data_IF_540631049671
#
_entry.id   IF_540631049671
#
_cell.length_a   1.000
_cell.length_b   1.000
_cell.length_c   1.000
_cell.angle_alpha   90.00
_cell.angle_beta   90.00
_cell.angle_gamma   90.00
#
_symmetry.space_group_name_H-M   'P 1'
#
loop_
_entity.id
_entity.type
_entity.pdbx_description
1 polymer ?
#
# COMPACT_ATOMS: atom_id res chain seq x y z
N UNK A 1 13.64 1.53 1.75
CA UNK A 1 12.53 1.10 1.14
C UNK A 1 11.55 0.05 1.64
N UNK A 2 10.58 1.12 2.19
CA UNK A 2 9.79 0.15 3.01
C UNK A 2 8.19 -0.80 1.80
N UNK A 3 8.88 -0.82 0.72
CA UNK A 3 8.13 -1.33 -0.01
C UNK A 3 9.24 -1.91 -1.27
N UNK A 4 8.70 -3.38 -0.85
CA UNK A 4 8.82 -4.33 -1.98
C UNK A 4 8.29 -4.72 -2.96
N UNK A 5 8.86 -4.78 -3.99
CA UNK A 5 8.13 -5.17 -5.24
C UNK A 5 8.51 -6.22 -5.86
N UNK A 6 7.36 -7.74 -5.75
CA UNK A 6 7.52 -8.47 -6.75
C UNK A 6 6.63 -8.74 -7.66
N UNK A 7 6.75 -9.23 -9.00
CA UNK A 7 5.63 -9.06 -9.62
C UNK A 7 4.63 -7.93 -9.86
N UNK A 8 3.25 -8.55 -9.73
CA UNK A 8 2.27 -7.33 -9.70
C UNK A 8 2.31 -7.21 -8.32
N UNK A 9 2.69 -7.56 -7.01
CA UNK A 9 1.87 -7.11 -5.84
C UNK A 9 3.73 -6.27 -5.66
N UNK A 10 2.85 -5.13 -4.91
CA UNK A 10 3.43 -3.96 -3.65
C UNK A 10 3.85 -4.63 -2.58
N UNK A 11 4.51 -4.90 -1.93
CA UNK A 11 4.50 -5.30 -0.39
C UNK A 11 4.83 -4.54 0.57
N UNK A 12 3.78 -3.87 1.61
CA UNK A 12 4.44 -2.92 2.43
C UNK A 12 4.93 -3.57 3.94
N UNK A 13 6.04 -2.99 4.07
CA UNK A 13 6.62 -3.25 5.24
C UNK A 13 7.18 -2.24 6.38
N UNK A 14 6.99 -2.63 7.86
CA UNK A 14 6.79 -1.46 8.94
C UNK A 14 6.40 0.32 8.59
N UNK A 15 7.03 1.14 7.92
CA UNK A 15 6.71 2.32 7.89
C UNK A 15 6.44 2.69 6.77
N UNK A 16 5.48 3.01 5.65
CA UNK A 16 5.54 3.49 4.38
C UNK A 16 5.39 5.09 4.82
N UNK A 17 6.77 5.51 4.52
CA UNK A 17 6.79 7.08 4.52
C UNK A 17 6.18 8.01 3.15
N UNK A 18 6.16 9.01 2.86
CA UNK A 18 6.32 9.95 2.21
C UNK A 18 7.21 9.84 0.91
N UNK A 19 8.59 9.54 1.33
CA UNK A 19 9.72 9.02 0.47
C UNK A 19 9.32 7.95 -0.75
N UNK A 20 8.50 7.32 -0.44
CA UNK A 20 7.87 5.36 -0.77
C UNK A 20 6.78 6.06 -2.10
N UNK A 21 6.44 7.62 -2.08
CA UNK A 21 4.77 7.93 -2.65
C UNK A 21 4.99 7.97 -4.21
N UNK A 22 6.62 8.54 -4.62
CA UNK A 22 6.70 8.39 -6.36
C UNK A 22 6.90 7.24 -6.59
N UNK A 23 7.40 5.84 -6.15
CA UNK A 23 7.23 5.08 -6.10
C UNK A 23 6.47 4.09 -6.48
N UNK A 24 5.70 4.34 -5.09
CA UNK A 24 4.18 3.20 -5.51
C UNK A 24 3.43 4.12 -6.69
N UNK A 25 3.65 5.42 -6.46
CA UNK A 25 2.82 6.09 -7.98
C UNK A 25 3.24 5.33 -9.34
N UNK A 26 4.06 5.87 -9.39
CA UNK A 26 4.99 5.17 -11.03
C UNK A 26 4.66 3.54 -11.42
N UNK A 27 4.20 2.43 -10.12
CA UNK A 27 3.93 1.40 -9.94
C UNK A 27 2.55 1.38 -10.66
N UNK A 28 1.92 2.24 -10.00
CA UNK A 28 0.08 2.16 -9.96
C UNK A 28 -0.11 2.30 -11.41
N UNK A 29 0.32 3.60 -11.80
CA UNK A 29 0.40 4.39 -13.19
C UNK A 29 0.86 2.82 -14.26
N UNK A 30 1.31 1.95 -14.34
CA UNK A 30 1.75 0.86 -14.85
C UNK A 30 0.19 0.31 -16.16
N UNK A 31 -0.87 0.47 -15.01
CA UNK A 31 -2.36 0.12 -15.68
C UNK A 31 -2.34 -1.67 -15.69
N UNK A 32 -1.55 -2.19 -14.82
CA UNK A 32 -1.56 -3.55 -14.17
C UNK A 32 -2.58 -3.69 -13.02
N UNK A 33 -2.97 -4.78 -13.19
CA UNK A 33 -3.59 -5.19 -11.46
C UNK A 33 -2.61 -5.10 -10.62
N UNK A 34 -2.55 -4.03 -9.99
CA UNK A 34 -1.30 -4.35 -8.81
C UNK A 34 -2.00 -4.70 -7.35
N UNK A 35 -1.47 -5.50 -7.05
CA UNK A 35 -2.27 -6.13 -5.63
C UNK A 35 -1.30 -5.96 -4.59
N UNK A 36 -1.48 -5.09 -3.46
CA UNK A 36 -1.00 -4.66 -2.08
C UNK A 36 -0.60 -5.98 -1.05
N UNK A 37 -0.11 -5.91 -0.34
CA UNK A 37 0.38 -6.83 0.87
C UNK A 37 0.72 -5.92 1.77
N UNK A 38 -0.43 -5.99 2.55
CA UNK A 38 -0.07 -4.87 4.20
C UNK A 38 -0.05 -5.90 5.35
N UNK A 39 0.39 -7.13 5.15
CA UNK A 39 0.43 -7.70 6.00
C UNK A 39 1.44 -7.58 7.70
N UNK A 40 2.69 -7.11 6.60
CA UNK A 40 3.83 -6.36 7.31
C UNK A 40 3.93 -5.08 7.54
N UNK A 41 2.87 -4.04 7.62
CA UNK A 41 2.77 -3.33 7.13
C UNK A 41 1.98 -2.47 8.87
N UNK A 42 2.74 -1.34 8.93
CA UNK A 42 2.07 -0.97 10.63
C UNK A 42 1.86 0.34 10.21
N UNK A 43 2.23 1.14 9.85
CA UNK A 43 2.10 2.66 9.35
C UNK A 43 2.05 2.88 7.63
N UNK A 44 1.16 3.82 7.31
CA UNK A 44 1.02 4.42 6.00
C UNK A 44 1.08 5.95 6.16
N UNK A 45 1.61 6.79 5.09
CA UNK A 45 2.10 8.02 4.94
C UNK A 45 0.62 8.32 4.48
N UNK A 46 0.23 9.73 4.83
CA UNK A 46 -1.79 9.96 4.24
C UNK A 46 -1.33 10.26 2.62
N UNK A 47 -0.41 10.79 2.25
CA UNK A 47 0.07 10.53 0.92
C UNK A 47 -0.31 9.24 0.16
N UNK A 48 0.20 8.11 0.94
CA UNK A 48 -0.03 6.78 0.14
C UNK A 48 -1.76 6.53 0.21
N UNK A 49 -2.47 6.22 1.95
CA UNK A 49 -3.65 6.31 1.82
C UNK A 49 -4.61 7.37 0.17
N UNK A 50 -4.22 8.47 0.26
CA UNK A 50 -4.53 8.98 -1.27
C UNK A 50 -4.42 8.14 -2.16
N UNK A 51 -3.26 7.97 -2.61
CA UNK A 51 -3.26 6.97 -4.05
C UNK A 51 -3.51 5.98 -3.72
N UNK A 52 -3.68 4.59 -2.51
CA UNK A 52 -4.37 3.95 -2.56
C UNK A 52 -6.30 4.33 -2.55
N UNK A 53 -6.95 5.51 -2.27
CA UNK A 53 -8.13 6.07 -2.68
C UNK A 53 -8.27 5.88 -3.86
N UNK A 54 -7.39 6.52 -4.71
CA UNK A 54 -7.52 7.14 -6.03
C UNK A 54 -7.09 5.39 -7.09
N UNK A 55 -6.34 5.10 -7.21
CA UNK A 55 -6.03 3.76 -7.72
C UNK A 55 -7.16 2.41 -7.52
N UNK A 56 -7.16 2.83 -6.31
CA UNK A 56 -8.32 1.40 -5.98
C UNK A 56 -7.58 -0.08 -5.91
N UNK A 57 -6.44 -0.37 -5.54
CA UNK A 57 -5.55 -1.47 -6.47
C UNK A 57 -6.09 -2.54 -4.95
N UNK A 58 -6.28 -3.84 -5.61
CA UNK A 58 -6.37 -4.92 -4.60
C UNK A 58 -5.88 -5.45 -3.67
N UNK A 59 -6.29 -5.10 -1.99
CA UNK A 59 -5.60 -5.29 -0.75
C UNK A 59 -5.70 -6.98 -0.83
N UNK A 60 -4.49 -7.76 -0.81
CA UNK A 60 -4.50 -9.12 -0.62
C UNK A 60 -4.59 -9.58 0.43
N UNK A 61 -3.65 -8.84 1.52
CA UNK A 61 -3.85 -8.94 2.86
C UNK A 61 -3.35 -7.82 3.94
N UNK A 62 -4.50 -7.34 4.86
CA UNK A 62 -4.54 -6.31 5.00
C UNK A 62 -3.57 -6.25 6.43
N UNK A 63 -3.58 -5.31 7.20
CA UNK A 63 -2.33 -5.13 7.91
C UNK A 63 -2.81 -5.81 9.54
N UNK A 64 -1.60 -6.63 9.82
CA UNK A 64 -1.47 -7.21 11.28
C UNK A 64 -1.88 -5.85 12.84
N UNK A 65 -1.37 -4.82 12.16
CA UNK A 65 -1.57 -3.53 13.29
C UNK A 65 -3.05 -3.64 12.96
N UNK A 66 -3.45 -2.95 14.19
CA UNK A 66 -4.93 -3.09 14.05
C UNK A 66 -5.53 -1.60 13.99
N UNK A 67 -5.11 -0.45 14.78
CA UNK A 67 -4.96 0.64 14.52
C UNK A 67 -5.14 0.95 12.65
N UNK A 68 -3.75 0.34 12.05
CA UNK A 68 -4.18 1.07 10.62
C UNK A 68 -4.93 0.03 9.90
N UNK A 69 -5.69 -1.59 10.28
CA UNK A 69 -6.45 -2.09 9.47
C UNK A 69 -8.00 -1.36 9.95
N UNK A 70 -8.20 -0.51 10.97
CA UNK A 70 -9.31 0.00 10.81
C UNK A 70 -10.05 1.26 9.81
N UNK A 71 -8.34 2.13 9.13
CA UNK A 71 -8.36 2.67 8.52
C UNK A 71 -8.86 2.33 6.57
N UNK A 72 -8.00 1.19 6.65
CA UNK A 72 -8.12 0.08 5.50
C UNK A 72 -9.75 -0.21 5.06
N UNK A 73 -10.15 -0.78 6.16
CA UNK A 73 -11.39 -2.05 5.63
C UNK A 73 -12.33 -0.68 5.80
N UNK A 74 -13.15 -0.98 4.43
CA UNK A 74 -14.42 -0.05 4.25
C UNK A 74 -15.07 -1.35 4.80
N UNK A 75 -16.10 -1.08 6.07
CA UNK A 75 -17.13 -1.17 6.03
C UNK A 75 -18.34 -1.53 5.21
#
# INVERSE_FOLDING_TARGET
>A
MAVEIKNSTLKFIDLVTVEDAEAIFNKLLEKKKIKIDMSQCKHIHTAILQLLMVFTPEIIKLPEDKDLKKWIIKE
#
